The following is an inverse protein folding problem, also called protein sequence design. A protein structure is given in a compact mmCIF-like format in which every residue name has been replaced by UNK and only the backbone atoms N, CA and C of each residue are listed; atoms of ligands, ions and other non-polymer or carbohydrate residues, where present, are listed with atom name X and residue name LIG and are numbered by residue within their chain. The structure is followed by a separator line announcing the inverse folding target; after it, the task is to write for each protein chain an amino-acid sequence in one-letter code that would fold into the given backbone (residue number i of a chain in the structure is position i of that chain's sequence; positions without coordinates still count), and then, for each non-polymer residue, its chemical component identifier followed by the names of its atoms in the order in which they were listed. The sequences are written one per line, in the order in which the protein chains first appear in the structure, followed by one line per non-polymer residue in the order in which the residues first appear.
data_IF_743017044289
#
_entry.id   IF_743017044289
#
_cell.length_a   1.000
_cell.length_b   1.000
_cell.length_c   1.000
_cell.angle_alpha   90.00
_cell.angle_beta   90.00
_cell.angle_gamma   90.00
#
_symmetry.space_group_name_H-M   'P 1'
#
loop_
_entity.id
_entity.type
_entity.pdbx_description
1 polymer ?
#
# COMPACT_ATOMS: atom_id res chain seq x y z
N UNK A 1 9.97 -36.80 -9.57
CA UNK A 1 9.10 -35.83 -10.30
C UNK A 1 9.62 -34.41 -9.84
N UNK A 2 9.37 -33.14 -10.53
CA UNK A 2 10.17 -32.11 -10.37
C UNK A 2 9.47 -31.87 -9.59
N UNK A 3 10.43 -30.86 -8.12
CA UNK A 3 10.20 -30.45 -7.30
C UNK A 3 8.98 -29.33 -7.29
N UNK A 4 9.04 -28.42 -8.31
CA UNK A 4 7.92 -27.29 -9.21
C UNK A 4 6.67 -27.78 -8.95
N UNK A 5 6.66 -29.25 -9.75
CA UNK A 5 5.69 -29.45 -9.85
C UNK A 5 4.92 -30.31 -8.68
N UNK A 6 5.78 -30.92 -7.56
CA UNK A 6 5.42 -31.17 -6.58
C UNK A 6 4.35 -30.25 -5.74
N UNK A 7 4.86 -29.12 -5.62
CA UNK A 7 4.99 -27.64 -5.04
C UNK A 7 3.96 -27.17 -5.45
N UNK A 8 3.70 -27.22 -7.03
CA UNK A 8 2.66 -26.59 -7.83
C UNK A 8 1.24 -27.51 -7.16
N UNK A 9 1.62 -29.01 -7.45
CA UNK A 9 0.32 -29.64 -6.89
C UNK A 9 -0.08 -29.24 -5.67
N UNK A 10 0.68 -29.22 -4.16
CA UNK A 10 0.86 -28.72 -2.81
C UNK A 10 -0.26 -27.06 -2.98
N UNK A 11 0.23 -26.47 -3.77
CA UNK A 11 -0.58 -25.00 -3.45
C UNK A 11 -1.55 -25.21 -4.21
N UNK A 12 -2.25 -26.23 -5.43
CA UNK A 12 -3.48 -25.92 -5.73
C UNK A 12 -4.70 -26.55 -4.55
N UNK A 13 -3.99 -28.04 -4.12
CA UNK A 13 -4.70 -28.43 -2.60
C UNK A 13 -4.97 -27.57 -1.91
N UNK A 14 -5.70 -27.36 -1.13
CA UNK A 14 -6.31 -26.89 -0.24
C UNK A 14 -5.63 -27.45 1.62
N UNK A 15 -5.93 -28.82 1.78
CA UNK A 15 -5.16 -29.17 2.41
C UNK A 15 -3.71 -29.40 2.55
N UNK A 16 -2.98 -29.06 1.74
CA UNK A 16 -1.72 -28.98 1.71
C UNK A 16 -0.88 -27.40 1.13
N UNK A 17 -1.99 -26.69 1.33
CA UNK A 17 -1.64 -24.79 0.36
C UNK A 17 -0.81 -24.80 1.69
N UNK A 18 -0.98 -24.43 2.96
CA UNK A 18 -0.80 -23.43 3.95
C UNK A 18 0.53 -24.07 4.54
N UNK A 19 1.30 -25.59 4.11
CA UNK A 19 2.44 -26.11 3.93
C UNK A 19 3.28 -25.66 3.18
N UNK A 20 2.90 -26.04 1.91
CA UNK A 20 3.47 -25.18 0.77
C UNK A 20 3.70 -23.67 0.61
N UNK A 21 2.87 -22.83 1.15
CA UNK A 21 3.34 -21.48 1.54
C UNK A 21 4.38 -20.95 2.76
N UNK A 22 4.09 -22.06 3.76
CA UNK A 22 5.40 -22.09 4.76
C UNK A 22 6.51 -22.21 4.00
N UNK A 23 6.91 -23.11 3.63
CA UNK A 23 7.91 -23.67 2.89
C UNK A 23 8.41 -22.84 2.27
N UNK A 24 7.52 -21.95 1.27
CA UNK A 24 8.25 -20.87 0.56
C UNK A 24 8.72 -19.68 1.28
N UNK A 25 8.09 -19.04 2.07
CA UNK A 25 8.55 -18.41 3.09
C UNK A 25 9.89 -18.63 3.34
N UNK A 26 9.73 -19.75 4.09
CA UNK A 26 11.51 -20.13 4.52
C UNK A 26 12.48 -20.72 3.47
N UNK A 27 12.13 -20.91 1.51
CA UNK A 27 13.12 -21.12 1.06
C UNK A 27 12.15 -20.31 -0.44
N UNK A 28 12.80 -18.74 -0.19
CA UNK A 28 12.28 -17.81 -1.12
C UNK A 28 12.93 -18.05 -3.01
N UNK A 29 14.18 -18.72 -2.69
CA UNK A 29 14.75 -19.55 -3.72
C UNK A 29 14.10 -20.15 -4.39
N UNK A 30 12.82 -21.23 -4.10
CA UNK A 30 12.01 -21.79 -4.86
C UNK A 30 11.44 -21.29 -5.52
N UNK A 31 10.85 -19.77 -4.98
CA UNK A 31 9.81 -18.78 -6.10
C UNK A 31 10.26 -18.85 -7.28
N UNK A 32 9.85 -19.13 -8.75
CA UNK A 32 10.03 -19.00 -10.19
C UNK A 32 9.05 -18.49 -10.84
N UNK A 33 9.14 -18.31 -11.97
CA UNK A 33 7.45 -17.36 -12.67
C UNK A 33 6.87 -18.85 -12.38
N UNK A 34 6.54 -19.59 -12.13
CA UNK A 34 5.27 -20.28 -12.28
C UNK A 34 4.78 -20.50 -11.05
N UNK A 35 5.47 -20.55 -9.62
CA UNK A 35 5.23 -20.22 -8.77
C UNK A 35 5.00 -18.58 -8.52
N UNK A 36 5.41 -17.60 -8.77
CA UNK A 36 4.93 -16.92 -9.10
C UNK A 36 3.50 -16.66 -9.55
N UNK A 37 2.93 -17.39 -10.58
CA UNK A 37 1.82 -16.94 -11.62
C UNK A 37 0.83 -17.97 -10.62
N UNK A 38 1.41 -19.03 -9.63
CA UNK A 38 -0.02 -19.13 -8.69
C UNK A 38 -0.03 -18.93 -7.39
N UNK A 39 0.95 -17.93 -6.52
CA UNK A 39 0.67 -17.09 -5.85
C UNK A 39 -0.23 -15.89 -6.45
N UNK A 40 0.08 -15.58 -7.40
CA UNK A 40 -1.10 -14.56 -7.83
C UNK A 40 -2.40 -15.20 -8.54
N UNK A 41 -2.79 -16.17 -8.46
CA UNK A 41 -3.93 -17.14 -8.13
C UNK A 41 -4.70 -17.24 -7.21
N UNK A 42 -3.52 -17.33 -5.94
CA UNK A 42 -3.57 -17.23 -4.74
C UNK A 42 -4.52 -15.93 -3.76
N UNK A 43 -3.49 -15.10 -4.43
CA UNK A 43 -4.30 -13.42 -3.75
C UNK A 43 -5.69 -13.40 -4.00
N UNK A 44 -6.23 -14.31 -5.41
CA UNK A 44 -8.05 -13.81 -5.11
C UNK A 44 -8.37 -14.67 -4.55
N UNK A 45 -8.08 -15.31 -3.26
CA UNK A 45 -8.33 -16.18 -2.35
C UNK A 45 -7.87 -16.02 -1.12
N UNK A 46 -8.14 -15.14 -0.30
CA UNK A 46 -7.38 -15.19 1.07
C UNK A 46 -7.82 -16.08 1.80
N UNK A 47 -9.27 -16.02 2.00
CA UNK A 47 -10.05 -17.30 2.98
C UNK A 47 -9.34 -18.43 2.97
N UNK A 48 -8.72 -18.50 2.05
CA UNK A 48 -7.79 -20.22 1.83
C UNK A 48 -6.84 -20.23 2.85
N UNK A 49 -6.06 -19.04 2.70
CA UNK A 49 -4.51 -18.70 3.66
C UNK A 49 -4.74 -18.54 5.06
N UNK A 50 -4.35 -19.32 5.75
CA UNK A 50 -4.34 -19.79 6.86
C UNK A 50 -3.44 -18.18 7.89
N UNK A 51 -2.12 -18.18 7.26
CA UNK A 51 -1.77 -16.57 7.72
C UNK A 51 -1.56 -15.77 6.53
N UNK A 52 -2.14 -15.00 6.74
CA UNK A 52 -2.39 -13.91 5.78
C UNK A 52 -1.03 -12.78 5.89
N UNK A 53 -0.98 -12.87 7.36
CA UNK A 53 0.59 -11.46 7.32
C UNK A 53 2.00 -12.41 6.65
N UNK A 54 2.00 -13.94 7.02
CA UNK A 54 3.26 -14.07 6.29
C UNK A 54 2.85 -14.04 4.97
N UNK A 55 1.72 -14.52 3.97
CA UNK A 55 1.85 -14.57 3.16
C UNK A 55 1.60 -13.29 2.26
N UNK A 56 1.53 -12.34 2.73
CA UNK A 56 1.94 -10.74 2.51
C UNK A 56 3.47 -9.86 2.26
N UNK A 57 4.09 -10.97 3.43
CA UNK A 57 5.77 -10.60 3.51
C UNK A 57 6.52 -11.59 2.48
N UNK A 58 5.81 -12.77 2.23
CA UNK A 58 6.20 -13.72 1.10
C UNK A 58 6.17 -12.78 0.03
N UNK A 59 4.90 -12.11 -0.36
CA UNK A 59 4.63 -11.17 -2.08
C UNK A 59 5.55 -10.43 -1.68
N UNK A 60 5.92 -9.42 -0.80
CA UNK A 60 6.54 -8.33 -0.60
C UNK A 60 8.27 -8.73 -0.82
N UNK A 61 8.68 -10.01 -0.62
CA UNK A 61 10.20 -10.44 -0.49
C UNK A 61 10.48 -10.72 -2.53
N UNK A 62 9.47 -11.10 -3.05
CA UNK A 62 9.42 -11.02 -4.28
C UNK A 62 10.35 -10.08 -4.96
N UNK A 63 9.97 -8.75 -4.51
CA UNK A 63 9.85 -7.70 -5.08
C UNK A 63 9.24 -7.29 -6.57
N UNK A 64 8.60 -8.43 -6.87
CA UNK A 64 7.82 -9.03 -8.11
C UNK A 64 6.39 -8.07 -8.49
N UNK A 65 6.76 -6.50 -9.52
CA UNK A 65 5.50 -5.38 -9.56
C UNK A 65 4.49 -6.48 -10.32
N UNK A 66 4.39 -7.65 -11.00
CA UNK A 66 3.23 -8.29 -11.36
C UNK A 66 2.27 -8.30 -10.19
N UNK A 67 2.59 -8.76 -8.79
CA UNK A 67 1.50 -8.93 -7.84
C UNK A 67 0.77 -7.43 -7.39
N UNK A 68 1.03 -6.55 -7.74
CA UNK A 68 0.53 -5.35 -8.24
C UNK A 68 -1.06 -5.22 -8.38
N UNK A 69 -1.18 -5.74 -9.44
CA UNK A 69 -2.68 -5.84 -10.25
C UNK A 69 -3.50 -6.97 -9.58
N UNK A 70 -2.71 -7.80 -8.97
CA UNK A 70 -4.09 -9.18 -8.50
C UNK A 70 -4.19 -8.35 -6.67
N UNK A 71 -3.05 -7.46 -6.68
CA UNK A 71 -3.51 -7.18 -5.28
C UNK A 71 -4.72 -6.02 -5.28
N UNK A 72 -4.44 -4.99 -5.98
CA UNK A 72 -5.48 -4.30 -6.75
C UNK A 72 -6.69 -4.65 -6.51
N UNK A 73 -6.87 -5.28 -7.82
CA UNK A 73 -8.26 -6.43 -8.13
C UNK A 73 -8.97 -6.92 -6.17
N UNK A 74 -8.43 -7.44 -5.70
CA UNK A 74 -8.86 -8.00 -4.34
C UNK A 74 -9.30 -6.89 -3.75
N UNK A 75 -8.29 -6.07 -2.88
CA UNK A 75 -8.51 -4.90 -2.34
C UNK A 75 -9.81 -4.15 -3.01
N UNK A 76 -9.74 -3.75 -4.39
CA UNK A 76 -11.02 -3.50 -4.93
C UNK A 76 -12.37 -3.49 -4.26
N UNK A 77 -11.89 -5.48 -4.21
CA UNK A 77 -13.71 -5.77 -4.02
C UNK A 77 -13.60 -5.84 -2.61
N UNK A 78 -12.96 -5.48 -1.72
CA UNK A 78 -12.93 -5.90 0.12
C UNK A 78 -14.48 -4.96 0.58
N UNK A 79 -14.40 -5.52 1.50
CA UNK A 79 -15.30 -5.08 2.91
C UNK A 79 -14.94 -5.01 3.88
N UNK A 80 -14.31 -3.77 4.43
CA UNK A 80 -13.97 -3.98 5.86
C UNK A 80 -14.20 -4.81 6.91
N UNK A 81 -15.22 -5.09 6.84
CA UNK A 81 -16.09 -5.94 8.25
C UNK A 81 -16.20 -7.40 7.80
N UNK A 82 -15.87 -7.83 6.63
CA UNK A 82 -15.22 -8.80 6.00
C UNK A 82 -14.27 -9.18 5.36
N UNK A 83 -13.32 -8.71 5.74
CA UNK A 83 -11.93 -8.91 4.81
C UNK A 83 -10.49 -8.74 6.38
N UNK A 84 -10.62 -9.94 6.68
CA UNK A 84 -9.34 -9.73 8.35
C UNK A 84 -8.16 -9.49 7.43
N UNK A 85 -7.98 -9.85 6.58
CA UNK A 85 -6.78 -10.21 5.34
C UNK A 85 -6.57 -8.78 4.51
N UNK A 86 -7.37 -7.82 4.76
CA UNK A 86 -7.24 -6.27 3.96
C UNK A 86 -5.98 -5.70 4.22
N UNK A 87 -6.01 -6.09 5.90
CA UNK A 87 -4.52 -4.89 6.21
C UNK A 87 -3.23 -5.58 5.54
N UNK A 88 -3.08 -6.83 5.86
CA UNK A 88 -2.08 -7.79 5.09
C UNK A 88 -1.76 -7.47 3.89
N UNK A 89 -2.81 -7.43 3.14
CA UNK A 89 -2.83 -7.06 1.03
C UNK A 89 -2.41 -5.49 0.91
N UNK A 90 -2.62 -4.63 1.86
CA UNK A 90 -2.43 -3.44 1.92
C UNK A 90 -1.11 -3.37 2.06
N UNK A 91 -0.35 -3.85 2.92
CA UNK A 91 0.68 -3.88 3.59
C UNK A 91 1.78 -4.58 2.51
N UNK A 92 1.39 -5.76 1.75
CA UNK A 92 2.30 -6.08 0.48
C UNK A 92 2.15 -5.05 -0.48
N UNK A 93 1.03 -3.81 -0.81
CA UNK A 93 1.02 -3.24 -1.79
C UNK A 93 1.30 -2.15 -1.72
N UNK A 94 1.89 -1.38 -0.35
CA UNK A 94 2.49 -0.28 0.09
C UNK A 94 3.71 -1.02 -0.49
N UNK A 95 4.52 -1.93 -0.24
CA UNK A 95 6.01 -2.41 -0.42
C UNK A 95 6.00 -2.49 -1.60
N UNK A 96 5.40 -3.22 -2.64
CA UNK A 96 5.76 -3.22 -3.91
C UNK A 96 5.18 -1.50 -4.69
N UNK A 97 4.77 -0.64 -4.22
CA UNK A 97 4.53 0.41 -4.46
C UNK A 97 5.72 1.40 -4.35
N UNK A 98 6.07 1.49 -2.89
CA UNK A 98 6.95 2.05 -2.34
C UNK A 98 8.53 1.61 -2.98
N UNK A 99 8.90 0.90 -3.70
CA UNK A 99 9.69 0.45 -4.90
C UNK A 99 10.41 1.10 -6.04
N UNK A 100 8.94 1.69 -6.74
CA UNK A 100 8.80 1.95 -7.62
C UNK A 100 9.18 3.23 -7.96
N UNK A 101 9.78 4.11 -9.21
CA UNK A 101 10.53 5.31 -9.26
C UNK A 101 9.17 5.91 -9.77
N UNK A 102 8.03 5.15 -10.50
CA UNK A 102 7.02 6.26 -10.45
C UNK A 102 5.44 5.99 -10.02
N UNK A 103 4.79 6.60 -9.78
CA UNK A 103 3.38 6.74 -9.35
C UNK A 103 2.59 5.64 -10.14
N UNK A 104 2.23 4.63 -9.65
CA UNK A 104 0.98 3.79 -10.29
C UNK A 104 -0.25 4.24 -10.77
N UNK A 105 -0.32 4.25 -12.48
CA UNK A 105 -1.60 4.46 -12.92
C UNK A 105 -2.81 3.66 -11.78
N UNK A 106 -4.30 4.18 -11.31
CA UNK A 106 -5.01 4.15 -10.51
C UNK A 106 -6.54 4.55 -11.28
N UNK A 107 -7.70 3.72 -11.39
CA UNK A 107 -8.92 3.82 -11.34
C UNK A 107 -9.70 4.93 -10.26
N UNK A 108 -10.18 5.41 -10.54
CA UNK A 108 -11.05 6.33 -9.66
C UNK A 108 -11.69 5.18 -8.34
N UNK A 109 -12.62 4.22 -8.73
CA UNK A 109 -13.06 3.20 -7.93
C UNK A 109 -11.80 3.20 -7.00
N UNK A 110 -10.50 2.82 -6.91
CA UNK A 110 -9.77 2.15 -5.99
C UNK A 110 -9.39 3.25 -5.12
N UNK A 111 -9.28 4.40 -6.09
CA UNK A 111 -8.73 5.70 -5.22
C UNK A 111 -10.03 6.47 -4.35
N UNK A 112 -11.08 6.19 -4.43
CA UNK A 112 -12.17 6.80 -3.73
C UNK A 112 -12.23 5.59 -2.28
N UNK A 113 -12.03 4.23 -2.81
CA UNK A 113 -12.28 3.28 -1.86
C UNK A 113 -11.03 3.54 -0.40
N UNK A 114 -9.52 4.08 -1.66
CA UNK A 114 -8.79 3.92 0.05
C UNK A 114 -8.94 5.57 0.07
N UNK A 115 -9.45 6.31 -0.31
CA UNK A 115 -9.68 7.73 0.50
C UNK A 115 -10.69 7.43 1.18
N UNK A 116 -11.85 6.81 1.04
CA UNK A 116 -12.87 6.52 2.33
C UNK A 116 -12.15 5.90 3.39
N UNK A 117 -11.62 5.29 3.29
CA UNK A 117 -11.05 4.06 4.23
C UNK A 117 -9.69 5.19 5.05
N UNK A 118 -8.66 5.88 4.47
CA UNK A 118 -7.98 6.74 5.10
C UNK A 118 -9.44 7.95 5.88
N UNK A 119 -10.01 8.13 5.70
CA UNK A 119 -10.73 9.45 6.25
C UNK A 119 -11.94 8.61 7.40
N UNK A 120 -12.11 7.66 7.12
CA UNK A 120 -13.33 7.35 7.95
C UNK A 120 -12.71 5.51 9.05
N UNK A 121 -12.04 5.10 8.93
CA UNK A 121 -11.23 3.87 9.64
C UNK A 121 -10.77 4.39 11.16
N UNK A 122 -10.70 5.49 11.20
CA UNK A 122 -10.54 6.29 12.76
C UNK A 122 -8.95 6.35 12.91
N UNK A 123 -8.18 6.36 12.08
CA UNK A 123 -6.51 6.36 11.97
C UNK A 123 -6.06 5.57 12.16
N UNK A 124 -6.33 4.16 12.22
CA UNK A 124 -5.77 2.60 12.37
C UNK A 124 -4.83 2.03 11.06
N UNK A 125 -4.68 1.33 11.54
CA UNK A 125 -3.31 0.63 10.17
C UNK A 125 -3.72 0.29 9.07
N UNK A 126 -5.55 0.67 8.94
CA UNK A 126 -6.15 0.53 7.53
C UNK A 126 -5.91 2.24 6.83
N UNK A 127 -6.53 3.02 7.55
CA UNK A 127 -6.29 4.56 7.30
C UNK A 127 -4.49 5.07 6.91
N UNK A 128 -3.68 4.61 7.89
CA UNK A 128 -2.20 5.02 7.05
C UNK A 128 -1.77 3.93 6.21
N UNK A 129 -2.19 2.97 5.72
CA UNK A 129 -1.74 2.32 4.12
C UNK A 129 -2.31 2.81 3.45
N UNK A 130 -3.56 3.05 3.68
CA UNK A 130 -4.66 3.60 2.84
C UNK A 130 -3.81 5.25 2.22
N UNK A 131 -3.64 5.71 3.67
CA UNK A 131 -2.63 7.00 3.16
C UNK A 131 -1.39 7.09 2.36
N UNK A 132 -0.32 5.69 2.57
CA UNK A 132 0.50 5.19 1.78
C UNK A 132 0.52 5.07 0.61
N UNK A 133 -0.65 4.43 0.13
CA UNK A 133 -0.72 3.87 -0.93
C UNK A 133 -1.35 5.10 -2.28
N UNK A 134 -2.32 5.98 -1.42
CA UNK A 134 -2.66 7.19 -1.95
C UNK A 134 -1.59 7.80 -2.45
N UNK A 135 -0.33 8.16 -1.81
CA UNK A 135 0.98 8.43 -1.83
C UNK A 135 1.54 8.54 -3.28
N UNK A 136 1.26 6.92 -3.77
CA UNK A 136 2.08 6.51 -5.02
C UNK A 136 1.52 6.13 -5.85
N UNK A 137 0.07 7.27 -6.11
CA UNK A 137 -0.58 6.37 -7.27
C UNK A 137 -1.06 8.12 -7.85
N UNK A 138 -0.80 7.56 -9.42
CA UNK A 138 -1.21 8.53 -10.54
C UNK A 138 -2.10 8.69 -10.79
N UNK A 139 -3.41 9.66 -10.18
CA UNK A 139 -4.46 9.77 -10.56
C UNK A 139 -5.31 11.02 -9.83
N UNK A 140 -5.33 12.15 -10.27
CA UNK A 140 -5.81 13.28 -10.21
C UNK A 140 -6.98 13.51 -8.65
N UNK A 141 -7.40 12.60 -8.49
CA UNK A 141 -8.66 12.80 -7.16
C UNK A 141 -7.64 12.15 -5.77
N UNK A 142 -6.72 11.51 -5.65
CA UNK A 142 -5.35 11.68 -5.29
C UNK A 142 -5.49 12.98 -4.11
N UNK A 143 -5.62 13.79 -4.50
CA UNK A 143 -4.98 15.40 -4.38
C UNK A 143 -6.46 15.75 -3.24
N UNK A 144 -7.47 15.03 -3.05
CA UNK A 144 -8.32 15.99 -2.13
C UNK A 144 -8.40 14.72 -1.16
N UNK A 145 -8.06 13.86 -1.11
CA UNK A 145 -7.82 13.31 -0.23
C UNK A 145 -6.39 13.33 0.49
N UNK A 146 -5.21 12.87 -0.25
CA UNK A 146 -4.05 13.32 0.38
C UNK A 146 -4.67 14.97 1.40
N UNK A 147 -4.83 15.88 0.83
CA UNK A 147 -4.88 17.21 1.21
C UNK A 147 -6.08 17.43 2.66
N UNK A 148 -7.40 16.30 2.73
CA UNK A 148 -7.95 16.29 4.02
C UNK A 148 -7.26 15.19 4.69
N UNK A 149 -6.54 14.10 4.81
CA UNK A 149 -5.44 13.64 5.18
C UNK A 149 -4.68 13.85 6.04
N UNK A 150 -4.09 15.03 5.43
CA UNK A 150 -2.84 15.58 6.29
C UNK A 150 -3.20 16.53 6.64
N UNK A 151 -4.48 17.19 7.09
CA UNK A 151 -5.09 18.35 7.52
C UNK A 151 -6.62 17.59 8.54
N UNK A 152 -6.19 16.27 8.91
CA UNK A 152 -6.96 15.62 9.88
C UNK A 152 -6.21 15.09 11.00
N UNK A 153 -6.50 15.76 12.15
CA UNK A 153 -5.89 15.56 13.62
C UNK A 153 -6.49 14.75 14.15
N UNK A 154 -7.35 13.78 14.16
CA UNK A 154 -7.75 12.50 14.19
C UNK A 154 -6.71 11.53 13.44
N UNK A 155 -6.11 11.74 12.72
CA UNK A 155 -5.23 10.97 12.22
C UNK A 155 -3.84 10.51 12.79
N UNK A 156 -3.17 9.07 13.03
CA UNK A 156 -2.06 9.22 13.15
C UNK A 156 -0.53 10.42 12.42
N UNK A 157 0.12 10.75 13.05
CA UNK A 157 1.38 11.72 12.59
C UNK A 157 1.46 11.14 11.88
N UNK A 158 1.93 9.51 11.68
CA UNK A 158 2.60 9.19 10.35
C UNK A 158 2.16 9.47 9.46
N UNK A 159 0.53 8.67 8.99
CA UNK A 159 -0.25 8.84 8.06
C UNK A 159 -0.28 10.05 7.55
N UNK A 160 -0.35 11.21 8.40
CA UNK A 160 -1.11 12.52 7.81
C UNK A 160 0.54 13.31 6.90
N UNK A 161 1.79 12.80 7.80
CA UNK A 161 3.00 13.05 6.90
C UNK A 161 2.86 12.21 5.84
N UNK A 162 2.77 10.85 5.54
CA UNK A 162 2.25 10.17 3.85
C UNK A 162 1.84 11.39 3.74
N UNK A 163 0.88 11.39 3.27
CA UNK A 163 -0.11 12.54 3.09
C UNK A 163 0.39 13.69 2.72
N UNK A 164 1.12 14.12 3.02
CA UNK A 164 1.99 15.46 2.94
C UNK A 164 3.13 15.09 1.90
N UNK A 165 3.52 14.01 2.13
CA UNK A 165 4.75 13.81 1.08
C UNK A 165 4.01 13.39 -0.31
N UNK A 166 2.76 12.44 -0.41
CA UNK A 166 1.83 12.54 -1.65
C UNK A 166 1.46 13.37 -2.22
N UNK A 167 1.27 15.25 -1.61
CA UNK A 167 0.99 15.42 -2.18
C UNK A 167 2.13 16.46 -2.90
N UNK A 168 3.42 16.64 -1.83
CA UNK A 168 4.70 17.11 -1.92
C UNK A 168 5.06 16.39 -3.97
N UNK A 169 5.34 15.08 -3.63
CA UNK A 169 5.53 14.08 -4.99
C UNK A 169 4.34 14.43 -6.32
N UNK A 170 3.12 14.24 -6.06
CA UNK A 170 2.03 13.83 -7.22
C UNK A 170 1.11 15.15 -7.37
N UNK A 171 1.81 16.09 -6.45
CA UNK A 171 0.71 17.59 -6.85
C UNK A 171 1.20 18.89 -6.22
N UNK A 172 2.43 18.98 -6.40
CA UNK A 172 3.63 19.45 -5.74
C UNK A 172 3.30 21.26 -5.72
N UNK A 173 2.56 21.21 -7.04
CA UNK A 173 1.58 22.66 -6.61
C UNK A 173 0.59 23.35 -6.28
N UNK A 174 0.14 22.46 -5.54
CA UNK A 174 -0.46 22.32 -4.41
C UNK A 174 -0.02 22.25 -3.06
N UNK A 175 1.12 21.98 -2.83
CA UNK A 175 1.71 22.29 -1.76
C UNK A 175 1.88 23.40 -1.04
N UNK A 176 2.01 24.77 -1.75
CA UNK A 176 2.06 25.95 -0.75
C UNK A 176 0.92 26.04 0.36
N UNK A 177 -0.02 25.93 -0.58
CA UNK A 177 -1.60 26.12 0.40
C UNK A 177 -1.72 25.40 1.62
N UNK A 178 -1.24 23.65 1.69
CA UNK A 178 -1.41 23.16 2.21
C UNK A 178 -0.36 22.90 3.47
N UNK A 179 0.94 23.90 3.12
CA UNK A 179 2.03 24.22 4.00
C UNK A 179 2.21 25.27 5.16
N UNK A 180 1.43 25.69 4.48
CA UNK A 180 0.85 28.14 5.39
C UNK A 180 0.32 27.03 6.27
N UNK A 181 -0.89 26.07 6.26
CA UNK A 181 -1.84 25.18 7.07
C UNK A 181 -0.65 24.62 8.36
N UNK A 182 -0.34 23.98 7.87
CA UNK A 182 0.74 22.67 8.84
C UNK A 182 2.05 23.02 9.28
N UNK A 183 2.53 24.56 8.72
CA UNK A 183 3.60 24.91 9.47
C UNK A 183 3.35 25.66 11.14
N UNK A 184 1.79 25.78 10.68
CA UNK A 184 1.04 26.02 12.59
C UNK A 184 0.36 24.76 13.36
N UNK A 185 0.40 23.66 12.35
CA UNK A 185 -0.32 22.21 13.07
C UNK A 185 -0.13 22.22 14.62
N UNK A 186 -0.60 22.17 15.33
CA UNK A 186 -0.34 21.75 16.95
C UNK A 186 0.19 20.51 17.05
N UNK A 187 0.56 19.38 16.14
CA UNK A 187 1.59 18.52 16.31
C UNK A 187 2.77 19.13 16.05
N UNK A 188 3.86 18.65 16.69
CA UNK A 188 5.46 19.04 16.08
C UNK A 188 5.76 18.49 15.03
N UNK A 189 6.20 16.92 14.81
CA UNK A 189 6.48 16.71 13.84
C UNK A 189 5.71 16.71 12.59
N UNK A 190 4.63 17.20 13.27
CA UNK A 190 3.98 17.75 11.39
C UNK A 190 4.35 19.08 11.07
N UNK A 191 4.59 20.05 12.18
CA UNK A 191 5.11 21.43 11.85
C UNK A 191 6.55 21.71 10.91
N UNK A 192 7.61 20.26 12.06
CA UNK A 192 8.21 20.00 11.20
C UNK A 192 9.07 19.19 9.78
N UNK A 193 7.74 18.19 10.01
CA UNK A 193 7.58 18.04 8.24
C UNK A 193 7.46 19.15 6.86
N UNK A 194 6.46 19.80 7.34
CA UNK A 194 5.97 20.81 6.69
C UNK A 194 7.18 22.36 6.45
N UNK A 195 8.10 22.33 7.63
CA UNK A 195 9.04 22.94 7.69
C UNK A 195 10.02 21.92 6.83
N UNK A 196 10.75 20.93 6.04
CA UNK A 196 11.43 20.12 5.32
C UNK A 196 11.17 20.42 4.20
N UNK A 197 9.55 20.31 3.81
CA UNK A 197 9.29 20.07 2.57
C UNK A 197 8.90 21.84 1.71
N UNK A 198 8.81 22.97 2.90
CA UNK A 198 8.85 23.86 2.80
C UNK A 198 10.64 24.78 1.83
N UNK A 199 11.52 24.33 2.23
CA UNK A 199 12.29 24.38 2.88
C UNK A 199 12.71 23.56 0.94
N UNK A 200 12.41 22.37 0.85
CA UNK A 200 12.35 21.54 -0.64
C UNK A 200 12.25 22.63 -1.68
N UNK A 201 10.76 23.33 -1.71
CA UNK A 201 10.55 24.13 -2.74
C UNK A 201 10.91 25.02 -2.77
N UNK A 202 11.69 25.71 -1.80
CA UNK A 202 12.22 26.94 -1.71
C UNK A 202 13.63 27.14 -2.80
N UNK A 203 14.52 25.51 -2.14
CA UNK A 203 15.67 25.19 -3.31
C UNK A 203 15.07 24.56 -4.72
N UNK A 204 14.03 24.37 -5.13
CA UNK A 204 13.67 23.54 -6.15
C UNK A 204 13.58 24.58 -7.28
N UNK A 205 13.24 26.35 -6.27
CA UNK A 205 13.15 27.75 -7.48
C UNK A 205 13.99 28.16 -7.28
N UNK A 206 15.22 27.85 -7.07
CA UNK A 206 16.36 28.92 -7.38
C UNK A 206 17.28 28.24 -8.18
N UNK A 207 17.02 26.88 -8.74
CA UNK A 207 17.38 26.27 -9.95
C UNK A 207 16.98 26.46 -11.20
#
# INVERSE_FOLDING_TARGET
MNLNTELLAKLDSLDTRNAALAMLSENPELIDQTICEKLMEIIAQPESIENTNRFASLIEETEDPAFIQPLIDKVSTAKLEKAPWLADYLYALVMLLDEREEAYPAEDTLVHRLGDWLLHTGGGEISWKSGDILSNLSNPNTQDYLTKGALDQRLFHLTRIACLSGIMNLHREHAPALLEKLLNDPNEEIRESAKRAEEFLQRASTD
#
